data_IF_728422894861
#
_entry.id   IF_728422894861
#
_cell.length_a   1.000
_cell.length_b   1.000
_cell.length_c   1.000
_cell.angle_alpha   90.00
_cell.angle_beta   90.00
_cell.angle_gamma   90.00
#
_symmetry.space_group_name_H-M   'P 1'
#
loop_
_entity.id
_entity.type
_entity.pdbx_description
1 polymer ?
#
# COMPACT_ATOMS: atom_id res chain seq x y z
N UNK A 1 -58.22 -4.73 -66.49
CA UNK A 1 -57.20 -4.16 -66.20
C UNK A 1 -56.89 -3.76 -65.09
N UNK A 2 -55.53 -4.55 -64.52
CA UNK A 2 -56.01 -5.49 -63.00
C UNK A 2 -54.41 -4.55 -62.42
N UNK A 3 -54.59 -3.25 -61.99
CA UNK A 3 -53.09 -2.85 -61.18
C UNK A 3 -52.85 -3.69 -59.76
N UNK A 4 -51.62 -4.53 -59.66
CA UNK A 4 -51.12 -4.72 -58.54
C UNK A 4 -50.34 -3.87 -58.27
N UNK A 5 -50.83 -3.77 -56.57
CA UNK A 5 -50.04 -2.59 -55.92
C UNK A 5 -48.89 -3.69 -54.99
N UNK A 6 -47.59 -3.45 -54.94
CA UNK A 6 -46.73 -4.15 -54.63
C UNK A 6 -46.08 -3.19 -53.01
N UNK A 7 -46.46 -3.43 -52.03
CA UNK A 7 -46.17 -3.15 -50.65
C UNK A 7 -44.89 -3.82 -50.70
N UNK A 8 -43.37 -2.79 -50.74
CA UNK A 8 -42.49 -3.22 -50.01
C UNK A 8 -42.14 -2.45 -48.05
N UNK A 9 -42.26 -4.01 -48.05
CA UNK A 9 -41.82 -4.12 -46.49
C UNK A 9 -40.16 -4.02 -46.15
N UNK A 10 -39.71 -2.49 -45.45
CA UNK A 10 -38.64 -2.33 -45.71
C UNK A 10 -38.37 -2.26 -43.70
N UNK A 11 -37.94 -3.70 -43.71
CA UNK A 11 -37.29 -4.25 -42.52
C UNK A 11 -36.15 -3.34 -41.63
N UNK A 12 -35.96 -2.17 -40.81
CA UNK A 12 -34.76 -1.38 -39.88
C UNK A 12 -34.65 -2.58 -39.35
N UNK A 13 -33.45 -3.04 -39.80
CA UNK A 13 -32.55 -3.54 -38.64
C UNK A 13 -31.78 -3.01 -37.74
N UNK A 14 -32.21 -2.43 -35.98
CA UNK A 14 -31.92 -1.77 -35.24
C UNK A 14 -30.68 -2.95 -35.01
N UNK A 15 -29.34 -2.43 -35.61
CA UNK A 15 -28.57 -3.03 -35.15
C UNK A 15 -27.50 -2.29 -33.89
N UNK A 16 -28.49 -3.46 -32.58
CA UNK A 16 -27.92 -2.60 -31.25
C UNK A 16 -26.28 -2.86 -31.23
N UNK A 17 -25.53 -1.73 -31.18
CA UNK A 17 -24.08 -1.89 -30.84
C UNK A 17 -23.50 -1.84 -29.47
N UNK A 18 -23.63 -2.80 -29.01
CA UNK A 18 -22.76 -3.33 -27.38
C UNK A 18 -22.01 -2.85 -27.93
N UNK A 19 -21.61 -1.30 -27.27
CA UNK A 19 -20.15 -0.57 -27.11
C UNK A 19 -19.78 -0.96 -26.11
N UNK A 20 -18.55 -2.06 -26.36
CA UNK A 20 -17.69 -2.49 -25.08
C UNK A 20 -17.50 -0.80 -24.50
N UNK A 21 -18.01 -1.31 -23.34
CA UNK A 21 -17.18 0.21 -22.21
C UNK A 21 -16.08 0.08 -22.41
N UNK A 22 -15.18 0.78 -22.73
CA UNK A 22 -13.79 0.89 -22.55
C UNK A 22 -13.59 1.33 -20.96
N UNK A 23 -12.81 0.31 -19.76
CA UNK A 23 -12.23 0.77 -18.80
C UNK A 23 -11.81 1.97 -18.62
N UNK A 24 -11.39 2.89 -17.86
CA UNK A 24 -10.97 3.96 -17.54
C UNK A 24 -9.68 3.34 -16.72
N UNK A 25 -8.25 4.07 -17.21
CA UNK A 25 -7.69 3.84 -16.97
C UNK A 25 -7.06 5.05 -15.46
N UNK A 26 -6.67 4.57 -14.39
CA UNK A 26 -6.39 5.20 -13.45
C UNK A 26 -5.38 5.19 -12.31
N UNK A 27 -4.78 6.10 -12.14
CA UNK A 27 -2.63 6.15 -11.66
C UNK A 27 -2.91 6.67 -10.17
N UNK A 28 -2.64 4.96 -8.81
CA UNK A 28 -2.62 5.65 -8.27
C UNK A 28 -1.43 5.16 -7.11
N UNK A 29 -0.97 6.25 -6.80
CA UNK A 29 0.57 6.46 -5.96
C UNK A 29 0.27 5.57 -4.52
N UNK A 30 1.44 4.73 -4.11
CA UNK A 30 0.95 3.65 -3.53
C UNK A 30 2.02 3.83 -2.56
N UNK A 31 2.43 3.61 -1.26
CA UNK A 31 3.29 3.15 -0.41
C UNK A 31 3.49 2.03 -0.52
N UNK A 32 4.96 2.18 -0.54
CA UNK A 32 5.75 0.55 -0.98
C UNK A 32 5.41 -0.63 0.17
N UNK A 33 5.12 -0.34 1.26
CA UNK A 33 4.82 -1.44 2.13
C UNK A 33 3.72 -2.65 1.77
N UNK A 34 2.52 -1.61 0.63
CA UNK A 34 0.63 -1.85 0.82
C UNK A 34 1.40 -3.15 -0.87
N UNK A 35 2.40 -2.98 -1.26
CA UNK A 35 2.47 -3.63 -2.97
C UNK A 35 1.74 -4.73 -3.13
N UNK A 36 1.62 -6.01 -2.21
CA UNK A 36 1.53 -7.33 -2.38
C UNK A 36 -0.26 -7.52 -2.68
N UNK A 37 -0.54 -6.84 -1.00
CA UNK A 37 -1.95 -6.80 -0.90
C UNK A 37 -2.86 -6.11 -1.95
N UNK A 38 -2.51 -4.76 -2.47
CA UNK A 38 -3.13 -3.96 -3.37
C UNK A 38 -3.22 -4.13 -4.60
N UNK A 39 -2.24 -5.14 -5.08
CA UNK A 39 -2.01 -5.39 -6.82
C UNK A 39 -3.40 -6.64 -6.33
N UNK A 40 -3.36 -7.76 -5.50
CA UNK A 40 -4.34 -8.43 -5.41
C UNK A 40 -5.73 -8.29 -5.13
N UNK A 41 -6.06 -6.61 -4.56
CA UNK A 41 -7.08 -6.57 -4.51
C UNK A 41 -7.38 -5.75 -6.12
N UNK A 42 -6.22 -5.25 -6.64
CA UNK A 42 -6.70 -4.58 -7.93
C UNK A 42 -6.80 -5.66 -8.82
N UNK A 43 -6.32 -6.82 -9.01
CA UNK A 43 -6.85 -7.92 -9.69
C UNK A 43 -8.06 -8.06 -9.86
N UNK A 44 -8.73 -8.28 -8.51
CA UNK A 44 -10.20 -8.54 -8.35
C UNK A 44 -10.99 -7.78 -8.64
N UNK A 45 -10.30 -6.02 -8.70
CA UNK A 45 -10.89 -5.07 -8.97
C UNK A 45 -11.53 -4.86 -10.72
N UNK A 46 -9.95 -4.72 -11.15
CA UNK A 46 -10.15 -4.74 -12.79
C UNK A 46 -11.00 -6.16 -13.33
N UNK A 47 -10.68 -7.20 -13.08
CA UNK A 47 -12.11 -7.99 -13.56
C UNK A 47 -13.47 -8.11 -13.21
N UNK A 48 -13.96 -7.04 -12.39
CA UNK A 48 -14.97 -6.85 -11.86
C UNK A 48 -15.62 -5.83 -12.61
N UNK A 49 -14.60 -4.81 -12.84
CA UNK A 49 -15.31 -3.19 -13.69
C UNK A 49 -14.36 -3.26 -14.89
N UNK A 50 -13.64 -4.19 -15.22
CA UNK A 50 -13.21 -3.49 -16.87
C UNK A 50 -12.28 -2.26 -16.83
N UNK A 51 -11.99 -1.62 -15.62
CA UNK A 51 -10.86 -0.54 -15.66
C UNK A 51 -9.53 -1.04 -15.28
N UNK A 52 -8.54 -0.30 -14.97
CA UNK A 52 -7.24 -0.31 -15.34
C UNK A 52 -6.52 0.56 -13.72
N UNK A 53 -5.63 -0.10 -13.03
CA UNK A 53 -5.27 0.26 -12.16
C UNK A 53 -3.81 0.49 -12.26
N UNK A 54 -3.48 1.61 -12.73
CA UNK A 54 -1.94 1.61 -13.13
C UNK A 54 -1.14 2.48 -11.17
N UNK A 55 -0.54 1.10 -10.48
CA UNK A 55 -0.06 0.97 -9.77
C UNK A 55 1.23 1.91 -9.90
N UNK A 56 2.26 3.14 -8.41
CA UNK A 56 3.12 3.94 -8.67
C UNK A 56 3.51 3.55 -7.53
N UNK A 57 4.65 2.83 -7.14
CA UNK A 57 5.51 2.70 -5.41
C UNK A 57 6.26 3.44 -5.08
N UNK A 58 5.81 3.90 -3.77
CA UNK A 58 7.19 4.88 -3.34
C UNK A 58 7.28 4.68 -1.50
N UNK A 59 8.17 6.11 -1.31
CA UNK A 59 7.81 6.54 0.38
C UNK A 59 6.60 7.33 0.26
N UNK A 60 5.44 7.03 1.07
CA UNK A 60 4.15 8.53 1.51
C UNK A 60 5.07 9.50 1.36
N UNK A 61 5.96 10.05 1.95
CA UNK A 61 6.87 11.47 1.54
C UNK A 61 6.98 11.75 0.10
N UNK A 62 7.48 11.12 -0.50
CA UNK A 62 7.74 11.34 -1.80
C UNK A 62 6.69 11.50 -2.53
N UNK A 63 5.55 10.60 -2.71
CA UNK A 63 4.50 10.45 -3.23
C UNK A 63 3.53 11.80 -2.93
N UNK A 64 3.44 12.38 -1.53
CA UNK A 64 3.09 13.20 -0.74
C UNK A 64 3.64 15.23 -1.80
N UNK A 65 5.34 15.23 -1.80
CA UNK A 65 5.73 15.89 -2.37
C UNK A 65 5.32 15.79 -4.11
N UNK A 66 5.62 14.97 -4.71
CA UNK A 66 5.00 14.79 -6.06
C UNK A 66 3.24 15.08 -6.20
N UNK A 67 2.36 14.86 -5.30
CA UNK A 67 1.22 14.98 -5.54
C UNK A 67 1.42 16.67 -5.72
N UNK A 68 1.59 17.33 -4.50
CA UNK A 68 1.43 18.50 -4.13
C UNK A 68 2.50 19.67 -5.43
N UNK A 69 3.59 19.23 -6.17
CA UNK A 69 3.90 19.02 -7.37
C UNK A 69 3.17 19.52 -8.48
N UNK A 70 1.84 18.65 -8.76
CA UNK A 70 0.83 18.13 -9.54
C UNK A 70 1.27 17.36 -9.84
N UNK A 71 1.40 16.11 -9.24
CA UNK A 71 1.82 14.95 -10.61
C UNK A 71 0.51 14.57 -10.81
N UNK A 72 0.22 13.58 -11.92
CA UNK A 72 -1.01 13.17 -12.09
C UNK A 72 -1.81 11.76 -11.25
N UNK A 73 -1.95 11.85 -10.18
CA UNK A 73 -2.83 10.89 -9.32
C UNK A 73 -4.01 11.27 -9.52
N UNK A 74 -4.63 9.73 -9.36
CA UNK A 74 -6.11 10.33 -9.30
C UNK A 74 -6.25 9.65 -7.59
N UNK A 75 -5.31 8.92 -6.88
CA UNK A 75 -5.38 8.16 -6.02
C UNK A 75 -4.42 8.43 -4.84
N UNK A 76 -4.69 8.34 -3.58
CA UNK A 76 -3.20 7.90 -3.00
C UNK A 76 -3.52 6.97 -1.69
N UNK A 77 -2.70 5.91 -1.79
CA UNK A 77 -2.64 5.06 -0.45
C UNK A 77 -1.40 5.44 0.11
N UNK A 78 -1.25 6.32 1.32
CA UNK A 78 -0.41 6.72 2.38
C UNK A 78 -0.43 5.77 2.79
N UNK A 79 1.10 5.40 3.93
CA UNK A 79 1.02 4.73 5.01
C UNK A 79 1.26 5.41 6.42
N UNK A 80 0.50 6.69 6.49
CA UNK A 80 -0.16 7.22 7.38
C UNK A 80 -1.10 8.56 7.20
N UNK A 81 -1.58 8.30 8.23
CA UNK A 81 -2.95 9.67 8.64
C UNK A 81 -2.26 10.90 7.92
N UNK A 82 -1.33 11.53 8.47
CA UNK A 82 -0.99 12.83 8.46
C UNK A 82 -1.32 13.11 6.98
N UNK A 83 -0.71 12.59 6.20
CA UNK A 83 -0.35 13.04 4.57
C UNK A 83 -1.39 13.31 3.94
N UNK A 84 -2.40 12.16 3.87
CA UNK A 84 -3.83 12.73 3.17
C UNK A 84 -4.91 13.81 4.16
N UNK A 85 -4.53 13.97 5.16
CA UNK A 85 -5.33 14.83 6.02
C UNK A 85 -4.71 16.73 5.53
N UNK A 86 -3.24 16.51 5.79
CA UNK A 86 -2.83 17.68 4.88
C UNK A 86 -3.25 17.98 3.36
N UNK A 87 -3.18 16.82 2.62
CA UNK A 87 -3.63 16.82 1.04
C UNK A 87 -5.64 17.48 1.05
N UNK A 88 -6.08 16.74 2.12
CA UNK A 88 -7.42 17.16 2.08
C UNK A 88 -7.64 18.99 2.57
N UNK A 89 -6.41 19.13 3.56
CA UNK A 89 -6.97 20.73 4.11
C UNK A 89 -6.32 21.44 3.35
N UNK A 90 -5.25 21.34 2.49
CA UNK A 90 -4.52 22.19 1.04
C UNK A 90 -5.94 22.41 0.07
N UNK A 91 -6.63 21.74 0.22
CA UNK A 91 -7.02 22.00 -0.92
C UNK A 91 -7.03 20.93 -1.89
N UNK A 92 -6.16 20.17 -2.17
CA UNK A 92 -4.87 19.38 -2.99
C UNK A 92 -6.32 17.73 -3.47
N UNK A 93 -6.45 17.44 -1.92
CA UNK A 93 -7.35 16.39 -2.25
C UNK A 93 -9.04 16.75 -2.01
N UNK A 94 -9.68 15.92 -2.25
CA UNK A 94 -10.91 15.67 -2.54
C UNK A 94 -11.77 15.64 -0.93
N UNK A 95 -12.33 16.85 -0.42
CA UNK A 95 -12.91 16.64 1.18
C UNK A 95 -13.52 15.72 1.27
N UNK A 96 -13.82 14.87 2.70
CA UNK A 96 -14.41 13.73 2.55
C UNK A 96 -14.06 12.32 1.85
N UNK A 97 -12.89 12.56 1.41
CA UNK A 97 -12.91 11.21 0.78
C UNK A 97 -12.29 10.10 1.43
N UNK A 98 -11.66 10.25 2.72
CA UNK A 98 -10.55 10.29 3.13
C UNK A 98 -10.86 9.32 4.47
N UNK A 99 -10.35 8.02 4.23
CA UNK A 99 -10.77 7.10 5.07
C UNK A 99 -9.24 5.75 5.68
N UNK A 100 -9.45 5.40 6.54
CA UNK A 100 -8.39 4.15 7.08
C UNK A 100 -8.63 2.87 6.51
N UNK A 101 -7.82 2.81 5.52
CA UNK A 101 -7.96 1.23 4.95
C UNK A 101 -6.85 -0.04 5.64
N UNK A 102 -5.73 0.82 6.50
CA UNK A 102 -5.14 -0.53 7.14
C UNK A 102 -4.40 0.29 8.64
N UNK A 103 -4.05 -0.66 9.42
CA UNK A 103 -3.38 -0.48 10.33
C UNK A 103 -2.36 -1.15 10.02
N UNK A 104 -1.11 -0.78 9.99
CA UNK A 104 0.45 -1.39 9.20
C UNK A 104 1.00 -2.25 11.16
N UNK A 105 2.06 -3.12 10.48
CA UNK A 105 2.87 -3.83 11.60
C UNK A 105 4.33 -3.72 11.54
N UNK A 106 5.32 -2.94 11.89
CA UNK A 106 6.85 -3.09 11.81
C UNK A 106 7.43 -4.69 12.36
N UNK A 107 7.99 -4.98 11.57
CA UNK A 107 9.08 -5.93 12.62
C UNK A 107 10.50 -6.32 12.52
N UNK A 108 11.53 -6.41 13.23
CA UNK A 108 12.50 -6.75 13.00
C UNK A 108 12.51 -8.12 12.18
N UNK A 109 13.22 -8.36 11.07
CA UNK A 109 13.01 -9.58 10.18
C UNK A 109 14.27 -9.93 9.51
N UNK A 110 15.14 -10.87 9.48
CA UNK A 110 16.13 -11.52 8.93
C UNK A 110 15.69 -12.96 8.12
N UNK A 111 16.13 -13.08 6.83
CA UNK A 111 15.84 -14.70 6.00
C UNK A 111 16.05 -15.65 6.85
N UNK A 112 17.46 -15.62 7.46
CA UNK A 112 18.11 -16.67 8.28
C UNK A 112 17.19 -16.80 10.05
N UNK A 113 16.86 -18.31 9.62
CA UNK A 113 15.96 -19.01 10.83
C UNK A 113 16.44 -18.85 12.07
N UNK A 114 17.32 -19.04 12.78
CA UNK A 114 17.96 -18.65 13.84
C UNK A 114 19.19 -17.25 14.28
N UNK A 115 18.77 -16.36 13.45
CA UNK A 115 19.21 -15.01 13.50
C UNK A 115 18.78 -13.87 14.63
N UNK A 116 17.39 -14.11 14.86
CA UNK A 116 16.55 -13.06 15.43
C UNK A 116 16.21 -13.61 16.93
N UNK A 117 16.09 -13.47 17.75
CA UNK A 117 15.67 -14.37 19.49
C UNK A 117 14.60 -13.69 19.53
N UNK A 118 13.63 -14.08 20.25
CA UNK A 118 12.51 -13.43 21.01
C UNK A 118 12.67 -12.52 21.46
N UNK A 119 13.58 -11.54 22.27
CA UNK A 119 14.04 -10.34 22.98
C UNK A 119 14.46 -9.00 21.43
N UNK A 120 15.17 -9.60 20.88
CA UNK A 120 15.59 -9.04 19.90
C UNK A 120 16.70 -8.50 20.04
N UNK A 121 17.38 -9.44 21.00
CA UNK A 121 18.89 -8.82 21.84
C UNK A 121 20.09 -8.77 20.91
N UNK A 122 19.89 -9.10 19.77
CA UNK A 122 20.93 -9.03 18.88
C UNK A 122 21.17 -7.47 17.94
N UNK A 123 20.24 -6.56 18.66
CA UNK A 123 19.92 -5.21 18.59
C UNK A 123 21.06 -4.62 19.19
N UNK A 124 20.97 -5.11 20.52
CA UNK A 124 22.37 -5.17 21.53
C UNK A 124 23.43 -5.65 21.48
N UNK A 125 24.04 -7.08 21.43
CA UNK A 125 24.76 -7.65 21.28
C UNK A 125 25.75 -7.37 19.95
N UNK A 126 24.96 -7.54 18.48
CA UNK A 126 25.40 -7.43 17.50
C UNK A 126 25.56 -8.68 17.15
N UNK A 127 26.89 -8.43 16.09
CA UNK A 127 26.90 -10.15 15.59
C UNK A 127 26.74 -9.25 13.67
N UNK A 128 25.91 -8.95 13.48
CA UNK A 128 25.68 -7.86 12.34
C UNK A 128 26.91 -7.23 11.55
N UNK A 129 26.38 -6.76 10.18
CA UNK A 129 27.19 -5.45 9.66
C UNK A 129 26.50 -4.37 9.19
N UNK A 130 24.90 -4.72 9.15
CA UNK A 130 24.18 -3.97 8.49
C UNK A 130 22.85 -4.70 8.57
N UNK A 131 22.16 -3.23 9.45
CA UNK A 131 20.72 -3.06 9.49
C UNK A 131 19.78 -2.48 8.71
N UNK A 132 19.05 -2.76 7.95
CA UNK A 132 18.11 -2.22 6.83
C UNK A 132 16.78 -1.49 7.77
N UNK A 133 16.62 -0.27 7.28
CA UNK A 133 15.53 0.44 7.73
C UNK A 133 15.20 1.81 6.57
N UNK A 134 13.62 1.69 6.48
CA UNK A 134 13.21 3.16 5.43
C UNK A 134 13.60 4.14 6.14
N UNK A 135 14.09 5.13 4.93
CA UNK A 135 14.45 6.16 5.80
C UNK A 135 13.10 7.14 6.78
N UNK A 136 13.28 7.51 7.97
CA UNK A 136 12.29 8.06 9.03
C UNK A 136 11.52 9.08 8.31
N UNK A 137 12.35 10.01 7.60
CA UNK A 137 11.60 11.33 7.20
C UNK A 137 10.99 11.29 5.35
N UNK A 138 11.65 9.99 5.27
CA UNK A 138 10.07 10.15 4.27
C UNK A 138 9.16 8.83 3.86
N UNK A 139 9.54 7.70 5.24
CA UNK A 139 8.17 6.64 5.48
C UNK A 139 8.11 6.30 6.51
N UNK A 140 6.58 6.04 7.11
CA UNK A 140 6.16 5.69 8.29
C UNK A 140 6.96 4.99 9.22
N UNK A 141 6.84 3.81 8.15
CA UNK A 141 7.61 2.51 8.55
C UNK A 141 9.04 2.84 9.54
N UNK A 142 9.87 3.56 8.39
CA UNK A 142 10.98 3.87 9.15
C UNK A 142 11.24 4.72 10.26
N UNK A 143 9.88 5.80 10.34
CA UNK A 143 9.81 6.57 11.57
C UNK A 143 9.39 5.49 12.81
N UNK A 144 8.77 4.64 12.57
CA UNK A 144 8.22 3.43 13.26
C UNK A 144 9.59 2.63 14.28
N UNK A 145 10.58 2.46 13.25
CA UNK A 145 11.97 1.81 13.48
C UNK A 145 12.57 2.12 13.89
N UNK A 146 12.58 3.71 14.02
CA UNK A 146 13.63 4.54 14.62
C UNK A 146 12.70 4.88 15.89
N UNK A 147 11.28 4.89 16.26
CA UNK A 147 10.84 4.94 17.47
C UNK A 147 11.28 3.53 18.39
N UNK A 148 11.02 2.30 18.18
CA UNK A 148 12.09 1.06 18.52
C UNK A 148 12.83 1.19 19.36
N UNK A 149 13.48 1.32 18.32
CA UNK A 149 15.51 1.84 18.49
C UNK A 149 15.92 2.79 19.55
N UNK A 150 15.26 3.70 19.21
CA UNK A 150 15.01 4.87 20.28
C UNK A 150 14.62 4.03 22.00
N UNK A 151 13.49 3.88 22.00
CA UNK A 151 13.25 2.99 23.45
C UNK A 151 14.03 2.17 23.32
N UNK A 152 14.27 1.13 22.98
CA UNK A 152 15.49 -0.15 23.17
C UNK A 152 16.96 0.76 23.58
N UNK A 153 17.34 1.93 23.52
CA UNK A 153 18.56 2.38 23.55
C UNK A 153 19.55 2.53 22.89
N UNK A 154 19.27 2.04 21.28
CA UNK A 154 20.36 1.03 20.55
C UNK A 154 20.39 1.83 19.57
N UNK A 155 19.67 3.11 19.12
CA UNK A 155 19.45 4.31 18.29
C UNK A 155 21.02 4.94 17.61
N UNK A 156 21.47 5.56 18.51
CA UNK A 156 22.20 5.87 18.63
C UNK A 156 24.07 4.93 18.12
N UNK A 157 23.58 3.95 18.62
CA UNK A 157 25.12 2.79 18.23
C UNK A 157 24.71 2.55 17.10
N UNK A 158 23.71 2.44 16.23
CA UNK A 158 23.20 1.24 15.25
C UNK A 158 23.30 2.61 14.13
N UNK A 159 23.67 3.73 14.30
CA UNK A 159 23.58 4.87 13.35
C UNK A 159 24.59 4.47 12.08
N UNK A 160 26.00 3.92 12.34
CA UNK A 160 26.98 3.25 11.72
C UNK A 160 26.82 2.26 10.63
N UNK A 161 26.06 1.29 11.06
CA UNK A 161 25.79 -0.13 10.70
C UNK A 161 24.61 0.04 9.93
N UNK A 162 23.47 1.26 9.61
CA UNK A 162 21.98 1.09 9.16
C UNK A 162 22.49 2.12 7.76
N UNK A 163 21.95 0.91 7.16
CA UNK A 163 21.55 1.24 5.43
C UNK A 163 20.15 1.48 5.31
N UNK A 164 20.19 2.84 4.79
CA UNK A 164 18.50 3.79 4.74
C UNK A 164 18.45 2.96 3.28
N UNK A 165 17.18 2.75 2.77
CA UNK A 165 16.28 2.82 2.00
C UNK A 165 15.31 4.21 1.48
N UNK A 166 15.14 4.57 0.65
CA UNK A 166 14.49 5.75 0.43
C UNK A 166 12.53 5.19 1.03
N UNK A 167 12.18 3.91 0.84
CA UNK A 167 11.15 3.48 1.44
C UNK A 167 10.79 2.04 1.50
N UNK A 168 10.16 2.02 2.74
CA UNK A 168 9.90 0.22 3.21
C UNK A 168 10.73 -0.86 2.14
N UNK A 169 10.51 -0.76 1.13
CA UNK A 169 10.38 -1.29 -0.05
C UNK A 169 11.56 -1.86 -0.36
N UNK A 170 12.50 -1.15 -0.71
CA UNK A 170 13.99 -1.05 -0.75
C UNK A 170 14.96 -1.66 0.66
N UNK A 171 14.36 -1.12 1.88
CA UNK A 171 14.66 -1.84 2.88
C UNK A 171 15.02 -3.04 2.98
N UNK A 172 13.27 -3.59 2.53
CA UNK A 172 13.26 -5.08 2.36
C UNK A 172 14.04 -6.07 1.38
N UNK A 173 14.45 -4.75 0.44
CA UNK A 173 15.15 -5.22 -0.80
C UNK A 173 16.62 -5.32 -0.32
N UNK A 174 17.46 -4.97 0.70
CA UNK A 174 18.51 -5.10 1.27
C UNK A 174 18.77 -6.26 1.81
N UNK A 175 17.82 -6.50 2.43
CA UNK A 175 17.54 -7.58 3.64
C UNK A 175 17.47 -8.57 2.91
N UNK A 176 16.76 -8.63 2.03
CA UNK A 176 15.99 -10.13 0.95
C UNK A 176 17.66 -10.72 -0.09
N UNK A 177 17.97 -9.63 -0.53
CA UNK A 177 19.71 -9.72 -0.59
C UNK A 177 20.54 -10.03 -0.34
N UNK A 178 20.95 -10.36 0.73
CA UNK A 178 21.54 -10.30 2.03
C UNK A 178 22.31 -8.88 1.77
N UNK A 179 22.04 -7.97 0.95
CA UNK A 179 22.88 -6.65 1.19
C UNK A 179 22.98 -5.99 3.23
N UNK A 180 21.83 -6.79 3.83
CA UNK A 180 21.47 -6.45 5.27
C UNK A 180 21.63 -7.73 6.32
N UNK A 181 22.10 -8.20 6.97
CA UNK A 181 21.46 -9.56 7.28
C UNK A 181 20.32 -9.34 8.26
N UNK A 182 19.86 -7.87 8.46
CA UNK A 182 18.80 -7.91 9.28
C UNK A 182 17.80 -6.70 8.19
N UNK A 183 16.60 -6.74 9.15
CA UNK A 183 16.40 -5.34 8.76
C UNK A 183 14.68 -5.21 9.71
N UNK A 184 14.64 -3.78 9.88
CA UNK A 184 12.91 -3.57 10.39
C UNK A 184 12.32 -3.46 8.79
N UNK A 185 11.13 -3.82 8.59
CA UNK A 185 10.31 -4.21 7.50
C UNK A 185 8.54 -4.18 8.17
N UNK A 186 7.86 -3.93 6.14
CA UNK A 186 6.76 -4.18 7.22
C UNK A 186 6.39 -5.42 6.99
N UNK A 187 5.17 -6.19 8.53
CA UNK A 187 4.60 -7.16 8.18
C UNK A 187 4.34 -8.32 6.89
N UNK A 188 3.36 -7.04 5.97
CA UNK A 188 2.81 -7.58 5.16
C UNK A 188 4.09 -8.08 3.83
N UNK A 189 5.23 -7.61 3.90
CA UNK A 189 6.31 -7.86 2.96
C UNK A 189 6.48 -9.09 2.96
N UNK A 190 6.52 -9.71 4.17
CA UNK A 190 6.89 -11.21 4.67
C UNK A 190 6.10 -12.04 4.60
N UNK A 191 4.38 -11.35 4.92
CA UNK A 191 3.02 -12.42 4.77
C UNK A 191 3.03 -12.93 3.29
N UNK A 192 2.95 -14.04 3.26
CA UNK A 192 2.06 -14.84 1.83
C UNK A 192 0.41 -15.22 2.22
N UNK A 193 -0.34 -15.19 2.37
CA UNK A 193 -1.57 -15.45 2.19
C UNK A 193 -1.17 -17.22 1.75
N UNK A 194 -1.37 -18.17 3.14
CA UNK A 194 -1.73 -19.28 3.59
C UNK A 194 -0.23 -20.11 3.29
N UNK A 195 0.78 -19.04 3.80
CA UNK A 195 2.13 -19.62 3.88
C UNK A 195 2.65 -19.45 5.39
N UNK A 196 3.77 -20.03 5.98
CA UNK A 196 4.26 -19.72 7.39
C UNK A 196 5.18 -18.65 6.74
N UNK A 197 6.04 -17.41 7.47
CA UNK A 197 6.82 -16.74 7.57
C UNK A 197 7.85 -17.20 7.48
N UNK A 198 8.81 -17.15 6.50
CA UNK A 198 10.37 -17.42 6.58
C UNK A 198 11.43 -16.79 7.37
N UNK A 199 12.20 -17.51 8.04
CA UNK A 199 13.37 -16.78 8.54
C UNK A 199 13.03 -16.64 10.04
N UNK A 200 13.49 -15.34 10.50
CA UNK A 200 13.40 -15.29 12.21
C UNK A 200 12.98 -13.47 12.17
N UNK A 201 11.98 -13.43 13.27
CA UNK A 201 11.62 -12.37 13.09
C UNK A 201 11.15 -12.20 14.56
N UNK A 202 11.10 -10.79 15.23
CA UNK A 202 10.63 -10.23 16.35
C UNK A 202 9.50 -8.99 15.90
N UNK A 203 8.54 -9.43 16.93
CA UNK A 203 7.43 -8.15 16.75
C UNK A 203 7.53 -7.19 17.58
N UNK A 204 8.03 -5.95 17.31
CA UNK A 204 8.46 -5.16 18.71
C UNK A 204 6.80 -4.39 19.38
N UNK A 205 6.72 -4.68 20.51
CA UNK A 205 5.57 -4.12 21.15
C UNK A 205 4.93 -3.09 20.74
N UNK A 206 3.42 -3.05 20.72
CA UNK A 206 3.02 -1.65 20.36
C UNK A 206 3.06 -0.53 20.76
N UNK A 207 3.44 -0.40 22.11
CA UNK A 207 4.12 0.35 23.06
C UNK A 207 5.39 1.33 22.47
N UNK A 208 6.17 0.52 22.05
CA UNK A 208 7.77 1.04 20.85
C UNK A 208 7.71 1.70 20.09
N UNK A 209 6.08 1.98 19.23
CA UNK A 209 5.98 2.69 18.46
C UNK A 209 4.82 3.27 17.85
N UNK A 210 4.75 4.62 17.38
CA UNK A 210 3.22 5.05 17.08
C UNK A 210 2.21 4.01 16.24
N UNK A 211 1.14 3.79 16.39
CA UNK A 211 0.43 3.04 15.43
C UNK A 211 0.55 3.38 14.25
N UNK A 212 0.66 2.63 13.23
CA UNK A 212 1.04 3.09 11.65
C UNK A 212 -0.61 2.96 11.06
N UNK A 213 -0.97 4.19 11.08
CA UNK A 213 -2.70 4.23 10.57
C UNK A 213 -2.45 4.73 9.32
N UNK A 214 -2.90 3.77 8.71
CA UNK A 214 -2.84 4.39 7.20
C UNK A 214 -3.65 4.50 6.61
N UNK A 215 -4.23 5.72 5.51
CA UNK A 215 -5.04 6.59 4.65
C UNK A 215 -5.18 6.84 3.17
N UNK A 216 -5.91 6.54 3.01
CA UNK A 216 -6.32 6.87 1.47
C UNK A 216 -7.23 7.81 1.54
N UNK A 217 -6.52 8.43 0.11
CA UNK A 217 -7.69 9.51 -0.49
C UNK A 217 -7.48 9.75 -2.09
N UNK A 218 -9.07 10.68 -2.06
CA UNK A 218 -9.02 10.53 -3.93
C UNK A 218 -8.67 12.20 -3.99
N UNK A 219 -7.53 11.96 -4.88
CA UNK A 219 -6.75 13.06 -5.38
C UNK A 219 -7.69 13.95 -6.48
N UNK A 220 -8.43 13.50 -7.51
CA UNK A 220 -9.01 14.16 -8.70
C UNK A 220 -10.15 13.52 -8.74
N UNK A 221 -11.35 14.02 -9.19
CA UNK A 221 -12.65 13.42 -9.29
C UNK A 221 -12.52 13.03 -10.61
N UNK A 222 -12.69 11.69 -10.43
CA UNK A 222 -12.51 10.38 -11.60
C UNK A 222 -13.68 8.80 -11.20
N UNK A 223 -14.60 9.27 -11.80
CA UNK A 223 -15.53 8.00 -11.69
C UNK A 223 -14.60 6.51 -11.56
N UNK A 224 -14.08 5.77 -12.00
CA UNK A 224 -13.34 4.72 -11.99
C UNK A 224 -12.24 4.76 -10.29
N UNK A 225 -11.70 5.80 -9.99
CA UNK A 225 -10.96 5.94 -9.00
C UNK A 225 -11.96 6.29 -7.91
N UNK A 226 -12.98 6.96 -7.80
CA UNK A 226 -13.94 7.10 -6.91
C UNK A 226 -14.82 5.13 -6.54
N UNK A 227 -14.76 4.57 -7.92
CA UNK A 227 -14.94 3.33 -7.58
C UNK A 227 -14.24 2.18 -7.04
N UNK A 228 -12.64 2.78 -7.85
CA UNK A 228 -11.83 1.57 -6.60
C UNK A 228 -11.88 2.47 -4.91
N UNK A 229 -11.88 3.51 -4.74
CA UNK A 229 -11.96 3.86 -3.75
C UNK A 229 -13.28 3.37 -2.23
N UNK A 230 -14.20 3.10 -3.21
CA UNK A 230 -15.06 1.92 -2.77
C UNK A 230 -14.72 0.77 -2.61
N UNK A 231 -14.43 0.21 -3.58
CA UNK A 231 -13.83 -1.43 -3.66
C UNK A 231 -13.45 -1.80 -2.23
N UNK A 232 -12.04 -0.86 -2.49
CA UNK A 232 -10.92 -0.80 -0.74
C UNK A 232 -11.78 -1.14 0.08
N UNK A 233 -12.85 -0.48 0.58
CA UNK A 233 -13.69 -0.59 1.82
C UNK A 233 -15.02 -1.71 1.55
N UNK A 234 -15.01 -2.49 0.45
CA UNK A 234 -15.71 -3.97 1.06
C UNK A 234 -15.22 -5.06 1.99
N UNK A 235 -15.82 -5.83 2.44
CA UNK A 235 -15.54 -6.75 2.91
C UNK A 235 -14.53 -7.96 2.31
N UNK A 236 -15.01 -7.84 0.60
CA UNK A 236 -13.69 -8.58 -0.13
C UNK A 236 -12.63 -7.77 -0.09
N UNK A 237 -12.21 -6.69 -0.14
CA UNK A 237 -11.01 -6.26 0.09
C UNK A 237 -10.16 -6.10 1.18
N UNK A 238 -11.10 -5.88 2.32
CA UNK A 238 -10.40 -5.91 3.89
C UNK A 238 -10.10 -7.51 3.93
N UNK A 239 -11.25 -8.39 3.18
CA UNK A 239 -10.16 -9.84 4.03
C UNK A 239 -8.95 -9.99 3.23
N UNK A 240 -9.09 -9.71 1.73
CA UNK A 240 -7.55 -9.32 0.90
C UNK A 240 -6.22 -8.82 1.85
N UNK A 241 -6.46 -7.31 2.61
CA UNK A 241 -5.76 -6.73 3.76
C UNK A 241 -5.08 -7.42 4.59
N UNK A 242 -6.33 -7.71 5.42
CA UNK A 242 -6.07 -8.84 6.42
C UNK A 242 -5.14 -9.93 6.07
N UNK A 243 -5.15 -10.65 4.60
CA UNK A 243 -4.90 -11.83 4.60
C UNK A 243 -3.22 -11.72 4.56
N UNK A 244 -2.72 -10.54 4.33
CA UNK A 244 -1.22 -9.82 4.31
C UNK A 244 -0.43 -9.53 5.79
N UNK A 245 -1.36 -9.53 6.89
CA UNK A 245 -1.21 -8.93 7.98
C UNK A 245 -1.24 -7.74 8.82
N UNK A 246 -2.36 -6.91 7.87
CA UNK A 246 -2.77 -5.93 8.74
C UNK A 246 -3.68 -6.09 9.28
N UNK A 247 -4.25 -5.19 10.18
CA UNK A 247 -5.18 -5.01 10.67
C UNK A 247 -5.89 -4.16 9.93
N UNK A 248 -7.60 -4.13 10.22
CA UNK A 248 -8.17 -3.31 9.44
C UNK A 248 -9.63 -2.71 10.15
N UNK A 249 -9.78 -1.29 10.90
CA UNK A 249 -10.42 -0.75 11.56
C UNK A 249 -11.66 -1.17 11.35
N UNK A 250 -12.75 -1.64 12.02
CA UNK A 250 -14.33 -1.48 11.78
C UNK A 250 -14.94 -0.07 10.99
N UNK A 251 -15.28 -0.18 9.92
CA UNK A 251 -15.43 0.92 9.13
C UNK A 251 -16.72 1.42 9.65
N UNK A 252 -16.97 2.78 10.19
CA UNK A 252 -18.08 2.93 10.05
C UNK A 252 -19.31 2.56 9.00
N UNK A 253 -20.53 1.90 9.00
CA UNK A 253 -21.60 1.33 7.72
C UNK A 253 -22.30 2.50 8.01
#
# INVERSE_FOLDING_TARGET
MKTIRTLLFTALVLAGGTGAVLGDEIRVAVASNFSDAIKAAVDVFEKETGHQVILIFGSTGKHYAQIRNGAPFEAFFAADAARPALLESEGVAQAGSRFTYAVGKVVLWSPDPDFIDAGADVLVEGGFRHLAMANPKLAPYGKAAEEVMRRKGVWDDLQTRTVRGENIGQAFQFVKSGNAELGFVALSQITQPGKAIAGSLWRPPQALYTPIEQQAVLLRENPAARQFLAFMQTDAAVKIIESYGYDVPDQPR
#
